data_IF_853948318477
#
_entry.id   IF_853948318477
#
_cell.length_a   1.000
_cell.length_b   1.000
_cell.length_c   1.000
_cell.angle_alpha   90.00
_cell.angle_beta   90.00
_cell.angle_gamma   90.00
#
_symmetry.space_group_name_H-M   'P 1'
#
loop_
_entity.id
_entity.type
_entity.pdbx_description
1 polymer ?
#
# COMPACT_ATOMS: atom_id res chain seq x y z
N UNK A 1 -27.22 1.56 -34.17
CA UNK A 1 -26.14 0.87 -33.74
C UNK A 1 -24.99 1.49 -33.16
N UNK A 2 -24.46 1.32 -31.69
CA UNK A 2 -23.69 2.05 -31.37
C UNK A 2 -22.17 1.13 -31.43
N UNK A 3 -21.26 2.10 -30.99
CA UNK A 3 -19.63 1.89 -31.36
C UNK A 3 -19.11 1.76 -29.96
N UNK A 4 -18.83 0.95 -29.35
CA UNK A 4 -17.79 0.53 -28.05
C UNK A 4 -16.74 0.35 -28.18
N UNK A 5 -15.73 1.21 -27.83
CA UNK A 5 -14.06 1.42 -28.27
C UNK A 5 -13.69 0.89 -26.19
N UNK A 6 -12.95 -0.04 -26.32
CA UNK A 6 -12.45 -0.69 -25.50
C UNK A 6 -11.17 -0.56 -24.91
N UNK A 7 -10.45 0.07 -24.02
CA UNK A 7 -9.45 0.67 -23.72
C UNK A 7 -8.84 0.02 -22.11
N UNK A 8 -7.58 -0.05 -21.79
CA UNK A 8 -7.04 -0.60 -21.03
C UNK A 8 -7.72 -2.17 -20.32
N UNK A 9 -7.42 -2.07 -18.69
CA UNK A 9 -8.57 -3.05 -18.15
C UNK A 9 -9.48 -3.29 -19.25
N UNK A 10 -10.10 -2.77 -19.26
CA UNK A 10 -12.01 -3.12 -20.11
C UNK A 10 -11.52 -3.62 -21.91
N UNK A 11 -10.49 -3.36 -22.18
CA UNK A 11 -10.14 -4.02 -23.33
C UNK A 11 -10.03 -5.83 -23.13
N UNK A 12 -8.52 -6.37 -21.60
CA UNK A 12 -9.08 -7.38 -21.51
C UNK A 12 -10.11 -8.05 -20.59
N UNK A 13 -11.00 -7.30 -20.58
CA UNK A 13 -12.36 -7.90 -20.10
C UNK A 13 -12.87 -8.81 -21.54
N UNK A 14 -12.76 -8.04 -22.53
CA UNK A 14 -13.82 -8.11 -23.67
C UNK A 14 -12.77 -9.16 -24.45
N UNK A 15 -11.38 -8.84 -24.24
CA UNK A 15 -10.62 -9.66 -25.31
C UNK A 15 -10.21 -9.01 -26.50
N UNK A 16 -10.95 -7.47 -26.67
CA UNK A 16 -11.54 -7.32 -28.02
C UNK A 16 -11.37 -5.35 -27.48
N UNK A 17 -10.71 -4.78 -28.27
CA UNK A 17 -10.70 -2.93 -27.85
C UNK A 17 -11.91 -2.27 -28.83
N UNK A 18 -12.84 -3.10 -29.70
CA UNK A 18 -13.91 -2.60 -30.01
C UNK A 18 -15.23 -3.64 -30.17
N UNK A 19 -16.27 -3.02 -29.83
CA UNK A 19 -17.41 -3.56 -30.06
C UNK A 19 -18.92 -3.24 -30.60
N UNK A 20 -19.54 -3.86 -31.38
CA UNK A 20 -20.44 -3.03 -31.72
C UNK A 20 -21.66 -3.68 -30.99
N UNK A 21 -23.20 -2.82 -30.60
CA UNK A 21 -24.25 -3.24 -29.71
C UNK A 21 -25.20 -2.21 -30.69
N UNK A 22 -26.46 -3.24 -31.34
CA UNK A 22 -27.49 -3.20 -32.04
C UNK A 22 -28.57 -2.52 -30.70
N UNK A 23 -28.51 -1.81 -30.36
CA UNK A 23 -29.17 -1.41 -29.15
C UNK A 23 -29.34 0.32 -29.32
N UNK A 24 -30.42 0.62 -29.24
CA UNK A 24 -30.79 2.47 -29.30
C UNK A 24 -31.45 3.11 -28.15
N UNK A 25 -31.49 4.27 -27.89
CA UNK A 25 -32.06 5.25 -27.29
C UNK A 25 -31.95 4.37 -25.42
N UNK A 26 -30.85 3.79 -25.12
CA UNK A 26 -30.70 3.24 -23.79
C UNK A 26 -29.51 4.72 -23.07
N UNK A 27 -29.57 4.38 -21.67
CA UNK A 27 -28.53 5.29 -20.90
C UNK A 27 -27.30 4.29 -20.66
N UNK A 28 -25.98 5.18 -20.35
CA UNK A 28 -24.99 4.90 -19.94
C UNK A 28 -24.99 3.09 -18.83
N UNK A 29 -26.11 3.70 -18.19
CA UNK A 29 -26.27 2.28 -17.09
C UNK A 29 -26.79 1.37 -17.73
N UNK A 30 -27.71 1.54 -18.40
CA UNK A 30 -27.98 -0.30 -19.38
C UNK A 30 -27.51 -0.46 -20.42
N UNK A 31 -26.13 0.02 -20.87
CA UNK A 31 -25.07 -0.30 -21.48
C UNK A 31 -24.12 -1.04 -21.18
N UNK A 32 -23.90 -0.76 -19.78
CA UNK A 32 -22.84 -0.65 -18.44
C UNK A 32 -23.18 -2.47 -18.03
N UNK A 33 -24.87 -2.13 -17.53
CA UNK A 33 -25.06 -3.40 -17.32
C UNK A 33 -25.48 -4.70 -18.40
N UNK A 34 -25.29 -4.20 -19.84
CA UNK A 34 -25.52 -5.25 -21.14
C UNK A 34 -23.70 -5.58 -20.86
N UNK A 35 -23.11 -4.51 -20.95
CA UNK A 35 -21.38 -5.23 -21.39
C UNK A 35 -21.16 -6.18 -20.45
N UNK A 36 -21.83 -6.09 -18.86
CA UNK A 36 -21.76 -7.26 -17.84
C UNK A 36 -21.89 -8.33 -18.27
N UNK A 37 -23.52 -8.43 -18.98
CA UNK A 37 -24.00 -9.55 -18.56
C UNK A 37 -23.62 -10.75 -20.41
N UNK A 38 -22.76 -10.24 -21.38
CA UNK A 38 -22.16 -10.39 -22.27
C UNK A 38 -20.53 -10.58 -22.53
N UNK A 39 -20.31 -10.40 -21.07
CA UNK A 39 -18.54 -10.62 -21.09
C UNK A 39 -18.43 -11.94 -21.47
N UNK A 40 -17.33 -12.38 -21.77
CA UNK A 40 -16.26 -13.79 -21.13
C UNK A 40 -16.47 -14.35 -20.11
N UNK A 41 -16.85 -15.23 -19.65
CA UNK A 41 -16.87 -16.02 -18.10
C UNK A 41 -15.03 -16.10 -17.84
N UNK A 42 -14.40 -16.32 -18.71
CA UNK A 42 -12.70 -16.63 -18.21
C UNK A 42 -12.02 -15.46 -18.50
N UNK A 43 -12.21 -13.96 -18.58
CA UNK A 43 -11.77 -13.57 -18.53
C UNK A 43 -11.76 -12.27 -17.13
N UNK A 44 -11.33 -10.83 -16.76
CA UNK A 44 -11.13 -10.15 -15.54
C UNK A 44 -12.13 -9.27 -16.02
N UNK A 45 -12.65 -9.74 -14.38
CA UNK A 45 -14.14 -8.56 -14.57
C UNK A 45 -13.54 -7.24 -14.94
N UNK A 46 -14.94 -6.33 -15.46
CA UNK A 46 -14.67 -5.42 -15.61
C UNK A 46 -15.78 -4.55 -14.56
N UNK A 47 -14.70 -3.23 -13.56
CA UNK A 47 -15.19 -2.61 -12.53
C UNK A 47 -15.70 -1.50 -13.03
N UNK A 48 -16.97 -1.54 -13.16
CA UNK A 48 -17.81 -0.32 -13.33
C UNK A 48 -18.48 0.68 -12.61
N UNK A 49 -17.55 0.73 -11.87
CA UNK A 49 -17.79 1.62 -10.59
C UNK A 49 -16.20 2.51 -10.51
N UNK A 50 -15.26 1.99 -11.10
CA UNK A 50 -14.08 2.87 -11.53
C UNK A 50 -13.45 3.02 -12.80
N UNK A 51 -14.56 3.63 -13.83
CA UNK A 51 -14.52 3.87 -15.18
C UNK A 51 -14.88 5.48 -15.65
N UNK A 52 -13.93 6.01 -16.32
CA UNK A 52 -14.50 7.11 -16.96
C UNK A 52 -15.08 6.84 -18.49
N UNK A 53 -15.99 7.02 -18.69
CA UNK A 53 -17.16 6.96 -19.88
C UNK A 53 -16.83 8.43 -20.38
N UNK A 54 -16.71 7.70 -22.19
CA UNK A 54 -16.82 9.46 -22.90
C UNK A 54 -17.43 9.11 -24.15
N UNK A 55 -18.74 9.61 -24.76
CA UNK A 55 -19.61 9.82 -25.11
C UNK A 55 -19.11 11.06 -26.48
N UNK A 56 -18.92 10.18 -27.78
CA UNK A 56 -18.50 11.12 -29.12
C UNK A 56 -17.16 11.65 -28.41
N UNK A 57 -16.31 11.26 -27.47
CA UNK A 57 -15.00 12.36 -26.55
C UNK A 57 -15.20 13.32 -25.88
N UNK A 58 -16.57 13.27 -25.62
CA UNK A 58 -17.09 14.20 -24.50
C UNK A 58 -17.38 13.52 -23.24
N UNK A 59 -16.68 13.53 -21.23
CA UNK A 59 -17.00 12.65 -20.57
C UNK A 59 -18.06 12.86 -20.57
N UNK A 60 -18.57 11.84 -20.17
CA UNK A 60 -20.10 11.52 -19.63
C UNK A 60 -20.38 12.74 -18.23
N UNK A 61 -19.71 12.36 -17.20
CA UNK A 61 -19.68 13.20 -16.52
C UNK A 61 -20.03 15.25 -16.29
N UNK A 62 -19.52 15.47 -18.02
CA UNK A 62 -19.78 16.60 -18.43
C UNK A 62 -20.91 16.39 -19.06
N UNK A 63 -21.94 15.64 -18.98
CA UNK A 63 -23.36 15.31 -19.67
C UNK A 63 -24.03 14.98 -18.12
N UNK A 64 -25.15 14.08 -18.74
CA UNK A 64 -25.69 13.72 -17.82
C UNK A 64 -25.78 12.70 -16.88
N UNK A 65 -24.13 12.05 -16.81
CA UNK A 65 -23.39 11.34 -16.39
C UNK A 65 -23.70 9.57 -17.01
N UNK A 66 -23.81 9.07 -15.93
CA UNK A 66 -24.47 7.30 -16.00
C UNK A 66 -25.82 7.79 -16.62
N UNK A 67 -26.71 8.63 -16.69
CA UNK A 67 -28.30 8.87 -17.16
C UNK A 67 -28.17 9.32 -18.32
N UNK A 68 -27.20 9.82 -19.43
CA UNK A 68 -26.72 10.01 -20.81
C UNK A 68 -27.30 9.05 -21.28
N UNK A 69 -28.67 9.92 -22.45
CA UNK A 69 -29.02 8.73 -23.32
C UNK A 69 -27.99 8.91 -24.36
N UNK A 70 -28.00 7.10 -24.73
CA UNK A 70 -26.99 7.42 -25.95
C UNK A 70 -27.90 7.20 -27.22
N UNK A 71 -27.29 7.78 -28.58
CA UNK A 71 -28.10 7.33 -29.69
C UNK A 71 -27.23 6.81 -31.07
N UNK A 72 -28.15 6.70 -31.83
CA UNK A 72 -27.61 6.22 -33.20
C UNK A 72 -26.40 6.89 -33.60
N UNK A 73 -25.22 5.71 -33.93
CA UNK A 73 -23.95 6.16 -34.29
C UNK A 73 -23.02 6.79 -33.40
N UNK A 74 -23.99 6.59 -31.96
CA UNK A 74 -22.56 7.31 -30.85
C UNK A 74 -21.41 6.89 -30.69
N UNK A 75 -20.09 6.86 -30.72
CA UNK A 75 -19.07 6.20 -30.37
C UNK A 75 -19.16 6.72 -28.63
N UNK A 76 -18.76 5.11 -28.16
CA UNK A 76 -18.81 5.19 -26.29
C UNK A 76 -17.52 4.86 -26.40
N UNK A 77 -16.76 5.50 -25.53
CA UNK A 77 -15.11 5.09 -24.93
C UNK A 77 -15.26 4.97 -23.46
N UNK A 78 -15.03 3.31 -23.09
CA UNK A 78 -14.91 3.02 -21.51
C UNK A 78 -13.13 2.93 -21.78
N UNK A 79 -12.50 3.44 -20.01
CA UNK A 79 -11.72 3.75 -19.80
C UNK A 79 -11.69 3.17 -18.60
N UNK A 80 -10.87 2.49 -18.49
CA UNK A 80 -10.77 2.75 -16.79
C UNK A 80 -9.85 3.40 -16.23
N UNK A 81 -10.28 3.81 -14.90
CA UNK A 81 -9.59 4.75 -13.85
C UNK A 81 -8.85 4.26 -13.62
N UNK A 82 -7.24 3.38 -14.05
CA UNK A 82 -6.54 2.96 -13.34
C UNK A 82 -5.50 3.64 -12.46
N UNK A 83 -6.06 3.55 -11.13
CA UNK A 83 -5.21 4.04 -10.21
C UNK A 83 -4.13 2.84 -10.10
N UNK A 84 -2.84 3.26 -10.75
CA UNK A 84 -1.50 2.73 -11.02
C UNK A 84 -1.68 1.13 -9.98
N UNK A 85 -1.57 0.45 -10.72
CA UNK A 85 -1.81 -1.51 -9.96
C UNK A 85 -2.63 -1.78 -9.19
N UNK A 86 -2.29 -3.17 -8.87
CA UNK A 86 -2.36 -3.96 -8.09
C UNK A 86 -2.00 -3.94 -6.88
N UNK A 87 -2.05 -3.26 -5.44
CA UNK A 87 -1.51 -2.74 -4.27
C UNK A 87 0.15 -2.14 -4.49
N UNK A 88 -0.36 -0.79 -4.92
CA UNK A 88 0.87 0.05 -5.03
C UNK A 88 2.17 -0.44 -3.60
N UNK A 89 2.80 -1.38 -4.28
CA UNK A 89 4.05 -1.86 -3.89
C UNK A 89 4.69 -0.96 -3.22
N UNK A 90 4.59 -0.42 -1.42
CA UNK A 90 5.46 0.36 -0.67
C UNK A 90 6.99 0.13 -0.97
N UNK A 91 7.87 0.47 -1.77
CA UNK A 91 9.24 0.00 -2.19
C UNK A 91 10.28 1.38 -1.87
N UNK A 92 11.19 1.19 -1.41
CA UNK A 92 11.93 1.84 -1.22
C UNK A 92 13.84 1.43 -1.48
N UNK A 93 14.68 2.10 -1.56
CA UNK A 93 16.06 1.57 -1.68
C UNK A 93 16.17 2.40 -0.16
N UNK A 94 17.70 1.82 -0.01
CA UNK A 94 18.52 1.90 1.62
C UNK A 94 19.93 1.59 1.53
N UNK A 95 20.91 2.63 1.10
CA UNK A 95 21.87 2.23 1.01
C UNK A 95 21.68 1.20 -0.37
N UNK A 96 22.94 -0.15 -0.67
CA UNK A 96 23.18 -0.83 -1.34
C UNK A 96 21.53 -2.01 -1.73
N UNK A 97 20.94 -1.77 -0.85
CA UNK A 97 19.45 -2.82 -0.38
C UNK A 97 18.38 -2.15 -0.81
N UNK A 98 17.24 -2.81 -1.62
CA UNK A 98 15.76 -2.51 -1.22
C UNK A 98 14.91 -3.29 -0.31
N UNK A 99 14.24 -2.04 -0.19
CA UNK A 99 13.24 -2.85 1.23
C UNK A 99 12.10 -2.35 0.64
N UNK A 100 10.54 -2.86 1.31
CA UNK A 100 9.45 -3.00 1.29
C UNK A 100 8.70 -3.34 2.16
N UNK A 101 7.70 -1.97 2.32
CA UNK A 101 6.41 -2.59 3.21
C UNK A 101 5.00 -3.58 2.85
N UNK A 102 5.32 -4.56 3.55
CA UNK A 102 4.02 -5.38 3.64
C UNK A 102 2.68 -5.43 4.80
N UNK A 103 1.50 -4.93 4.18
CA UNK A 103 0.48 -4.55 4.93
C UNK A 103 -0.21 -6.30 5.21
N UNK A 104 0.24 -6.52 6.76
CA UNK A 104 -0.91 -7.85 6.79
C UNK A 104 -1.86 -7.96 7.82
N UNK A 105 -2.77 -8.67 7.47
CA UNK A 105 -4.01 -8.33 8.71
C UNK A 105 -3.42 -9.01 9.71
N UNK A 106 -3.83 -8.65 10.94
CA UNK A 106 -3.52 -9.46 12.68
C UNK A 106 -4.39 -11.01 12.30
N UNK A 107 -4.00 -11.71 12.78
CA UNK A 107 -4.79 -12.86 13.39
C UNK A 107 -4.13 -13.14 14.80
N UNK A 108 -5.15 -12.54 15.47
CA UNK A 108 -4.91 -12.39 17.44
C UNK A 108 -4.11 -13.91 17.53
N UNK A 109 -2.66 -13.79 18.53
CA UNK A 109 -2.20 -15.15 18.88
C UNK A 109 -1.47 -15.98 17.63
N UNK A 110 -1.53 -15.82 16.90
CA UNK A 110 -0.73 -16.28 15.21
C UNK A 110 0.28 -15.60 14.60
N UNK A 111 0.33 -13.86 15.10
CA UNK A 111 0.93 -13.18 13.69
C UNK A 111 2.83 -13.67 13.98
N UNK A 112 3.35 -14.01 15.63
CA UNK A 112 4.56 -14.28 15.54
C UNK A 112 4.99 -15.08 15.40
N UNK A 113 4.32 -16.29 14.86
CA UNK A 113 4.03 -17.66 14.38
C UNK A 113 4.32 -17.46 12.99
N UNK A 114 3.03 -16.66 12.46
CA UNK A 114 3.07 -16.66 10.82
C UNK A 114 4.32 -15.82 10.62
N UNK A 115 4.66 -14.88 11.81
CA UNK A 115 6.05 -14.14 10.56
C UNK A 115 7.11 -14.71 10.97
N UNK A 116 7.02 -15.87 11.49
CA UNK A 116 8.55 -16.86 12.14
C UNK A 116 8.13 -18.13 10.77
N UNK A 117 7.12 -18.04 10.06
CA UNK A 117 7.58 -19.40 9.13
C UNK A 117 7.68 -18.33 7.93
N UNK A 118 7.52 -17.09 7.86
CA UNK A 118 7.91 -16.14 6.93
C UNK A 118 9.61 -16.12 7.10
N UNK A 119 10.18 -15.64 7.56
CA UNK A 119 11.93 -15.74 8.16
C UNK A 119 12.21 -17.43 7.70
N UNK A 120 11.72 -18.17 8.05
CA UNK A 120 12.25 -19.90 7.56
C UNK A 120 12.02 -20.02 6.55
N UNK A 121 11.07 -19.39 5.43
CA UNK A 121 10.94 -19.87 4.02
C UNK A 121 12.00 -18.57 2.98
N UNK A 122 12.20 -17.47 3.92
CA UNK A 122 13.15 -16.64 3.11
C UNK A 122 14.00 -16.24 3.81
N UNK A 123 14.91 -16.78 4.55
CA UNK A 123 16.39 -16.65 5.38
C UNK A 123 17.31 -15.83 5.15
N UNK A 124 17.17 -15.10 3.93
CA UNK A 124 17.86 -14.04 2.54
C UNK A 124 17.89 -12.70 3.50
N UNK A 125 16.28 -12.78 3.61
CA UNK A 125 15.51 -11.14 3.80
C UNK A 125 15.22 -11.22 5.46
N UNK A 126 16.16 -9.39 5.60
CA UNK A 126 15.41 -9.23 7.17
C UNK A 126 14.03 -8.56 7.24
N UNK A 127 14.04 -9.67 8.01
CA UNK A 127 11.97 -8.99 8.65
C UNK A 127 11.84 -8.62 9.83
N UNK A 128 11.65 -7.74 10.38
CA UNK A 128 11.03 -7.33 11.21
C UNK A 128 9.46 -6.92 11.05
N UNK A 129 8.62 -7.04 11.84
CA UNK A 129 7.15 -6.89 12.16
C UNK A 129 6.83 -5.71 12.91
N UNK A 130 5.84 -4.50 12.49
CA UNK A 130 5.51 -3.44 13.38
C UNK A 130 4.14 -3.39 13.60
N UNK A 131 3.71 -2.94 14.71
CA UNK A 131 2.08 -2.40 14.64
C UNK A 131 1.98 -1.25 13.53
N UNK A 132 0.96 -1.55 12.54
CA UNK A 132 0.30 -0.74 11.43
C UNK A 132 0.25 0.86 12.09
N UNK A 133 -0.01 1.04 12.90
CA UNK A 133 -0.24 2.18 13.63
C UNK A 133 0.68 3.14 14.49
N UNK A 134 1.88 2.83 14.04
CA UNK A 134 2.70 3.09 14.61
C UNK A 134 4.35 3.28 13.14
N UNK A 135 3.57 3.46 12.17
CA UNK A 135 4.57 3.92 11.18
C UNK A 135 3.29 4.85 10.43
N UNK A 136 4.16 6.10 10.24
CA UNK A 136 3.48 7.10 9.21
C UNK A 136 3.83 6.95 7.97
N UNK A 137 4.25 6.39 7.30
CA UNK A 137 4.76 5.97 5.92
C UNK A 137 5.90 5.58 5.33
N UNK A 138 5.92 5.10 4.52
CA UNK A 138 7.37 4.92 3.64
C UNK A 138 8.62 5.98 4.11
N UNK A 139 8.27 7.03 4.02
CA UNK A 139 9.72 8.15 4.77
C UNK A 139 10.00 7.54 5.78
N UNK A 140 9.28 7.89 7.04
CA UNK A 140 9.29 7.77 8.51
C UNK A 140 9.87 6.03 8.06
N UNK A 141 9.53 4.63 8.10
CA UNK A 141 10.27 3.30 7.56
C UNK A 141 11.39 3.36 7.31
N UNK A 142 11.73 4.04 6.04
CA UNK A 142 13.03 4.63 5.62
C UNK A 142 13.72 4.94 6.45
N UNK A 143 13.41 6.23 7.07
CA UNK A 143 14.68 6.90 8.03
C UNK A 143 15.04 5.86 9.57
N UNK A 144 13.80 5.00 10.16
CA UNK A 144 14.72 4.42 11.05
C UNK A 144 15.15 2.79 10.81
N UNK A 145 14.90 2.54 9.43
CA UNK A 145 15.74 1.60 8.81
C UNK A 145 16.84 1.78 8.66
N UNK A 146 17.14 3.28 8.03
CA UNK A 146 18.75 3.75 7.69
C UNK A 146 19.45 3.60 9.16
N UNK A 147 18.67 4.67 9.98
CA UNK A 147 19.49 4.59 11.04
C UNK A 147 19.76 3.45 11.76
N UNK A 148 18.78 1.95 11.61
CA UNK A 148 19.91 0.66 11.83
C UNK A 148 20.80 0.48 11.38
N UNK A 149 20.84 0.27 9.88
CA UNK A 149 21.79 -0.17 9.05
C UNK A 149 23.27 0.74 9.44
N UNK A 150 22.90 1.70 9.57
CA UNK A 150 24.12 2.74 10.17
C UNK A 150 24.98 2.23 11.41
N UNK A 151 24.04 2.15 12.23
CA UNK A 151 24.40 1.42 13.54
C UNK A 151 24.89 0.28 13.52
N UNK A 152 24.45 -1.03 12.38
CA UNK A 152 24.83 -2.12 12.29
C UNK A 152 26.25 -1.95 11.59
N UNK A 153 26.73 -0.92 10.88
CA UNK A 153 27.65 -0.48 9.84
C UNK A 153 28.86 -0.32 10.87
N UNK A 154 28.31 0.17 11.77
CA UNK A 154 29.33 1.11 13.34
C UNK A 154 29.29 0.49 14.17
N UNK A 155 28.86 -0.84 14.49
CA UNK A 155 29.14 -1.89 15.50
C UNK A 155 28.15 -0.98 16.94
N UNK A 156 27.16 -0.42 16.53
CA UNK A 156 26.66 0.57 17.50
C UNK A 156 25.15 0.37 17.82
N UNK A 157 24.65 -1.09 17.40
CA UNK A 157 23.46 -1.76 17.33
C UNK A 157 22.91 -1.96 18.98
N UNK A 158 21.73 -1.22 19.14
CA UNK A 158 21.07 -0.84 20.23
C UNK A 158 20.96 -2.99 20.87
N UNK A 159 20.84 -3.66 19.77
CA UNK A 159 20.75 -5.26 20.26
C UNK A 159 21.64 -5.94 19.07
N UNK A 160 21.88 -7.30 20.11
CA UNK A 160 22.63 -8.06 18.71
C UNK A 160 21.94 -8.37 17.50
N UNK A 161 21.23 -8.05 17.08
CA UNK A 161 20.39 -8.60 15.58
C UNK A 161 20.11 -6.91 15.42
N UNK A 162 19.62 -7.03 14.26
CA UNK A 162 19.00 -5.58 13.70
C UNK A 162 17.78 -5.24 13.61
N UNK A 163 17.29 -6.93 13.43
CA UNK A 163 15.38 -6.77 13.43
C UNK A 163 15.13 -5.96 14.71
N UNK A 164 15.77 -6.15 15.82
CA UNK A 164 15.72 -6.17 17.27
C UNK A 164 16.13 -4.58 17.61
N UNK A 165 16.49 -4.21 17.00
CA UNK A 165 17.47 -2.84 16.70
C UNK A 165 16.49 -1.88 16.13
N UNK A 166 15.68 -2.44 14.91
CA UNK A 166 14.72 -1.86 14.12
C UNK A 166 13.51 -1.64 15.12
N UNK A 167 13.48 -2.92 16.03
CA UNK A 167 12.15 -2.53 16.68
C UNK A 167 12.00 -1.93 18.14
N UNK A 168 13.27 -1.57 18.64
CA UNK A 168 13.76 -0.58 19.55
C UNK A 168 13.75 0.88 19.00
N UNK A 169 14.18 1.18 17.65
CA UNK A 169 14.04 2.47 17.42
C UNK A 169 12.65 3.07 16.77
N UNK A 170 11.46 1.95 16.61
CA UNK A 170 9.97 2.59 16.42
C UNK A 170 9.78 2.74 17.49
N UNK A 171 10.33 2.03 18.74
CA UNK A 171 9.75 2.22 20.11
C UNK A 171 10.13 3.00 20.78
N UNK A 172 11.09 3.60 20.19
CA UNK A 172 12.10 4.97 21.06
C UNK A 172 12.57 4.93 22.26
N UNK A 173 13.11 3.42 22.33
CA UNK A 173 13.19 2.90 23.82
C UNK A 173 14.21 1.87 23.41
N UNK A 174 15.14 1.71 24.28
CA UNK A 174 16.23 0.48 24.55
C UNK A 174 15.80 -0.83 25.32
N UNK A 175 14.35 -0.80 25.93
CA UNK A 175 13.48 -1.64 26.25
C UNK A 175 13.10 -2.47 25.71
N UNK A 176 13.45 -3.75 25.33
CA UNK A 176 13.18 -4.70 24.69
C UNK A 176 11.58 -5.14 24.80
N UNK A 177 11.12 -4.80 26.30
CA UNK A 177 9.93 -5.59 26.62
C UNK A 177 8.98 -4.26 25.89
N UNK A 178 9.15 -2.98 26.07
CA UNK A 178 8.50 -1.86 25.73
C UNK A 178 8.04 -1.51 24.81
N UNK A 179 9.12 -1.82 23.19
CA UNK A 179 9.21 -1.95 22.06
C UNK A 179 8.63 -3.02 21.80
N UNK A 180 8.58 -3.97 21.93
CA UNK A 180 7.28 -5.24 21.91
C UNK A 180 6.00 -5.05 22.20
N UNK A 181 5.62 -4.32 23.38
CA UNK A 181 4.42 -4.20 24.05
C UNK A 181 3.82 -2.87 23.29
N UNK A 182 4.61 -1.73 22.79
CA UNK A 182 4.30 -0.34 22.21
C UNK A 182 4.02 -0.56 21.19
N UNK A 183 5.16 -1.25 19.69
CA UNK A 183 5.03 -1.16 18.02
C UNK A 183 4.92 -2.38 17.98
N UNK A 184 5.32 -3.05 18.49
CA UNK A 184 4.74 -4.74 18.42
C UNK A 184 4.03 -4.98 17.50
N UNK A 185 4.05 -6.79 16.90
CA UNK A 185 2.93 -7.06 15.87
C UNK A 185 1.47 -7.19 16.45
N UNK A 186 1.88 -7.53 18.00
CA UNK A 186 0.33 -7.71 18.98
C UNK A 186 -0.47 -6.60 19.40
N UNK A 187 0.80 -5.53 19.19
CA UNK A 187 -0.59 -4.46 19.66
C UNK A 187 -1.31 -3.70 18.99
N UNK A 188 -1.69 -4.43 17.70
CA UNK A 188 -2.95 -3.52 17.06
C UNK A 188 -2.97 -4.89 16.17
N UNK A 189 -4.63 -4.35 15.57
CA UNK A 189 -5.44 -5.24 14.81
C UNK A 189 -4.99 -5.41 13.04
N UNK A 190 -3.72 -4.82 13.35
CA UNK A 190 -2.84 -4.98 11.38
C UNK A 190 -1.59 -4.24 11.90
N UNK A 191 -0.55 -5.29 11.45
CA UNK A 191 0.86 -4.94 11.38
C UNK A 191 1.63 -4.70 9.94
N UNK A 192 2.62 -4.55 9.94
CA UNK A 192 3.54 -4.14 8.60
C UNK A 192 4.43 -4.94 8.92
N UNK A 193 4.92 -5.96 7.81
CA UNK A 193 6.24 -6.52 7.51
C UNK A 193 7.24 -5.37 7.19
N UNK A 194 8.41 -5.15 7.70
CA UNK A 194 9.17 -4.33 6.76
C UNK A 194 10.49 -5.50 6.31
N UNK A 195 10.02 -5.71 5.16
CA UNK A 195 11.19 -6.83 4.38
C UNK A 195 12.54 -5.84 4.20
N UNK A 196 13.96 -6.03 3.99
CA UNK A 196 14.77 -5.47 3.32
C UNK A 196 15.43 -6.78 3.26
N UNK A 197 16.34 -6.99 1.58
CA UNK A 197 17.13 -7.45 0.72
C UNK A 197 16.99 -7.61 -0.52
N UNK A 198 17.57 -8.45 -1.91
CA UNK A 198 17.81 -8.31 -2.93
C UNK A 198 15.86 -7.83 -3.48
N UNK A 199 15.88 -7.30 -5.17
CA UNK A 199 15.18 -7.16 -4.99
C UNK A 199 14.22 -8.12 -5.60
N UNK A 200 14.82 -9.52 -5.99
CA UNK A 200 14.60 -10.45 -6.94
C UNK A 200 14.39 -11.58 -5.90
N UNK A 201 14.55 -11.17 -4.77
CA UNK A 201 13.97 -12.06 -2.91
C UNK A 201 12.69 -11.36 -2.71
N UNK A 202 12.60 -10.25 -2.71
CA UNK A 202 11.54 -9.31 -2.36
C UNK A 202 10.24 -9.70 -3.50
N UNK A 203 10.47 -9.48 -4.65
CA UNK A 203 9.42 -10.03 -5.41
C UNK A 203 8.80 -11.39 -5.53
N UNK A 204 9.87 -12.69 -4.72
CA UNK A 204 9.24 -13.59 -4.71
C UNK A 204 8.52 -13.99 -3.13
N UNK A 205 8.83 -13.15 -2.26
CA UNK A 205 8.22 -12.52 -0.88
C UNK A 205 6.95 -12.10 -0.91
N UNK A 206 6.54 -10.96 -2.10
CA UNK A 206 5.30 -10.48 -2.31
C UNK A 206 4.74 -11.43 -2.67
N UNK A 207 5.01 -12.05 -4.01
CA UNK A 207 4.17 -13.23 -4.39
C UNK A 207 3.61 -14.52 -3.63
N UNK A 208 4.55 -14.34 -2.28
CA UNK A 208 4.08 -15.60 -1.39
C UNK A 208 3.15 -15.09 -0.09
N UNK A 209 3.44 -13.46 0.03
CA UNK A 209 2.47 -13.15 0.91
C UNK A 209 1.23 -12.53 0.33
N UNK A 210 0.93 -12.03 -0.81
CA UNK A 210 -0.29 -11.57 -1.47
C UNK A 210 -1.50 -11.88 -1.22
N UNK A 211 -1.56 -13.18 -0.98
CA UNK A 211 -3.06 -13.67 0.08
C UNK A 211 -3.17 -12.92 1.29
N UNK A 212 -2.42 -12.74 1.88
CA UNK A 212 -2.29 -12.05 3.25
C UNK A 212 -2.35 -10.54 3.24
N UNK A 213 -2.06 -9.73 2.21
CA UNK A 213 -1.77 -8.13 2.32
C UNK A 213 -3.26 -7.67 2.16
N UNK A 214 -3.27 -6.55 2.58
CA UNK A 214 -4.68 -5.94 3.17
C UNK A 214 -3.96 -4.38 2.79
N UNK A 215 -4.91 -3.62 2.09
CA UNK A 215 -4.70 -1.98 2.03
C UNK A 215 -5.05 -1.05 2.95
N UNK A 216 -3.83 -0.76 3.24
CA UNK A 216 -3.43 0.61 4.47
C UNK A 216 -3.91 2.21 4.31
N UNK A 217 -4.18 3.08 4.59
CA UNK A 217 -3.65 4.42 4.78
C UNK A 217 -2.98 4.59 5.82
N UNK A 218 -1.77 5.10 5.92
CA UNK A 218 -1.19 5.96 7.40
C UNK A 218 -1.51 6.98 7.46
N UNK A 219 -2.00 7.69 6.97
CA UNK A 219 -2.78 9.09 7.01
C UNK A 219 -3.29 9.32 8.55
N UNK A 220 -3.99 8.80 9.49
CA UNK A 220 -4.58 8.45 10.42
C UNK A 220 -3.49 8.61 12.10
N UNK A 221 -2.61 7.98 11.82
CA UNK A 221 -1.48 7.56 12.11
C UNK A 221 -0.57 8.52 13.28
N UNK A 222 -0.52 10.05 12.78
CA UNK A 222 0.02 10.80 13.49
C UNK A 222 -1.04 11.44 14.77
N UNK A 223 -1.87 11.40 15.21
CA UNK A 223 -2.21 11.72 16.20
C UNK A 223 -2.03 10.80 17.08
N UNK A 224 -2.39 9.41 16.96
CA UNK A 224 -1.76 8.56 17.54
C UNK A 224 -0.38 8.14 18.14
N UNK A 225 0.38 8.36 17.16
CA UNK A 225 2.13 8.09 17.73
C UNK A 225 2.26 9.82 18.48
N UNK A 226 2.15 10.94 18.11
CA UNK A 226 2.23 11.93 19.31
C UNK A 226 2.09 11.91 20.09
N UNK A 227 0.63 10.99 20.68
CA UNK A 227 -0.06 10.60 21.75
C UNK A 227 0.83 9.78 22.44
N UNK A 228 1.44 8.90 21.98
CA UNK A 228 2.04 7.94 22.48
C UNK A 228 3.45 7.87 23.03
N UNK A 229 4.24 8.99 21.80
CA UNK A 229 5.41 9.93 22.11
C UNK A 229 5.40 10.74 22.86
N UNK A 230 4.41 11.48 23.65
CA UNK A 230 4.21 12.53 24.53
C UNK A 230 4.84 13.68 23.35
N UNK A 231 4.58 13.64 21.90
CA UNK A 231 5.27 14.62 21.02
C UNK A 231 4.01 16.32 21.12
N UNK A 232 4.21 17.56 21.09
CA UNK A 232 3.69 18.25 20.92
C UNK A 232 3.52 19.51 19.58
N UNK A 233 2.24 19.92 19.86
CA UNK A 233 2.71 20.77 18.38
C UNK A 233 3.54 22.06 18.21
N UNK A 234 4.50 22.46 19.91
CA UNK A 234 5.44 22.74 20.11
C UNK A 234 6.93 22.33 19.55
N UNK A 235 7.06 21.06 19.26
CA UNK A 235 7.95 20.04 19.11
C UNK A 235 8.10 20.14 17.79
N UNK A 236 7.38 20.10 17.01
CA UNK A 236 6.92 20.04 15.67
C UNK A 236 7.12 21.69 15.21
N UNK A 237 6.37 22.54 15.67
CA UNK A 237 6.83 23.80 14.97
C UNK A 237 8.20 24.28 15.38
N UNK A 238 9.03 23.39 16.25
CA UNK A 238 10.55 24.07 15.82
C UNK A 238 11.27 23.19 14.80
N UNK A 239 10.58 22.93 14.26
CA UNK A 239 11.82 21.36 13.24
C UNK A 239 11.30 22.07 11.70
N UNK A 240 11.91 22.83 10.89
CA UNK A 240 11.88 23.15 9.87
C UNK A 240 11.85 22.02 8.54
N UNK A 241 10.81 21.65 8.26
CA UNK A 241 10.73 20.10 7.32
C UNK A 241 9.02 20.15 6.77
N UNK A 242 9.37 19.30 5.80
CA UNK A 242 7.75 19.19 5.45
C UNK A 242 7.21 18.06 6.09
N UNK A 243 8.28 17.66 6.46
CA UNK A 243 8.19 15.94 7.54
C UNK A 243 8.40 15.91 9.13
N UNK A 244 7.71 17.19 9.81
CA UNK A 244 8.67 17.27 11.06
C UNK A 244 8.11 16.04 11.89
N UNK A 245 7.05 15.88 12.12
CA UNK A 245 6.78 14.17 12.96
C UNK A 245 7.73 13.16 12.67
N UNK A 246 8.01 13.08 11.40
CA UNK A 246 8.83 11.85 10.62
C UNK A 246 10.46 11.87 11.41
N UNK A 247 10.98 13.49 11.21
CA UNK A 247 11.95 13.91 11.41
C UNK A 247 12.50 13.62 12.85
N UNK A 248 11.28 14.15 13.68
CA UNK A 248 11.69 14.15 14.86
C UNK A 248 11.30 12.97 15.44
N UNK A 249 10.58 11.49 15.08
CA UNK A 249 11.00 10.40 15.46
C UNK A 249 11.78 9.99 15.27
N UNK A 250 12.44 10.31 13.64
CA UNK A 250 13.88 9.92 13.61
C UNK A 250 15.07 10.06 14.39
N UNK A 251 15.04 11.39 15.12
CA UNK A 251 15.94 12.01 15.37
C UNK A 251 16.17 11.29 17.08
N UNK A 252 14.62 11.36 17.72
CA UNK A 252 14.43 10.26 18.69
C UNK A 252 14.99 8.76 18.53
N UNK A 253 15.12 8.41 17.72
CA UNK A 253 15.35 7.12 17.69
C UNK A 253 17.02 6.76 17.25
N UNK A 254 17.31 8.22 16.60
CA UNK A 254 18.59 7.93 16.57
C UNK A 254 20.21 8.52 17.67
N UNK A 255 19.06 9.29 18.44
CA UNK A 255 20.00 9.96 19.98
C UNK A 255 19.56 8.54 21.01
N UNK A 256 19.09 6.80 20.85
CA UNK A 256 19.23 6.06 21.61
C UNK A 256 20.43 5.62 21.53
N UNK A 257 21.03 5.40 22.48
CA UNK A 257 22.10 4.76 23.39
C UNK A 257 22.26 3.76 24.00
N UNK A 258 23.01 2.70 24.11
CA UNK A 258 23.83 1.39 24.56
C UNK A 258 24.13 1.81 26.43
#
# INVERSE_FOLDING_TARGET
MLSIKLLGGAKKSFGTDFLQIDIEDISIKTLLEHLLSVKPKDTITLDTKNILVAVNGVDSSALDGYDTVLHHNDVVTIIPIIHGGAHTRNKFQVYAKSAELFHVRNVPGKNYDFLNSVRKNFPAILLEGISSKHILGMTHAKKIVEISLFAQKHNSLLSKKIETDILLRFGVTTQISDAIKTVGIASSDRFTIIAIGKKSELDRLYKYLEPFLTCISFENNSSLIQKQFKITKKHLGSIDSKTPLEDLLAEKAAVLIR
#
